data_IF_299566527268
#
_entry.id   IF_299566527268
#
_cell.length_a   1.000
_cell.length_b   1.000
_cell.length_c   1.000
_cell.angle_alpha   90.00
_cell.angle_beta   90.00
_cell.angle_gamma   90.00
#
_symmetry.space_group_name_H-M   'P 1'
#
loop_
_entity.id
_entity.type
_entity.pdbx_description
1 polymer ?
#
# COMPACT_ATOMS: atom_id res chain seq x y z
N UNK A 1 -14.95 -14.04 -40.97
CA UNK A 1 -13.40 -14.24 -41.25
C UNK A 1 -13.09 -12.71 -41.67
N UNK A 2 -12.60 -12.18 -40.38
CA UNK A 2 -11.55 -10.57 -40.27
C UNK A 2 -10.76 -10.99 -39.43
N UNK A 3 -9.36 -10.78 -39.84
CA UNK A 3 -8.54 -10.75 -38.86
C UNK A 3 -8.33 -9.48 -38.29
N UNK A 4 -7.77 -10.05 -37.06
CA UNK A 4 -7.35 -8.74 -36.76
C UNK A 4 -5.57 -9.12 -36.49
N UNK A 5 -4.91 -7.93 -37.33
CA UNK A 5 -3.86 -7.53 -37.12
C UNK A 5 -2.66 -7.33 -35.38
N UNK A 6 -2.20 -7.89 -34.87
CA UNK A 6 -1.60 -7.30 -33.91
C UNK A 6 -0.78 -6.05 -34.14
N UNK A 7 -0.89 -4.58 -33.35
CA UNK A 7 -0.06 -3.97 -33.35
C UNK A 7 0.35 -3.80 -32.29
N UNK A 8 2.12 -3.67 -32.14
CA UNK A 8 3.08 -4.06 -31.67
C UNK A 8 3.19 -2.90 -29.77
N UNK A 9 2.98 -3.45 -28.98
CA UNK A 9 2.92 -2.56 -27.29
C UNK A 9 4.11 -2.30 -27.23
N UNK A 10 5.41 -1.99 -28.00
CA UNK A 10 6.63 -1.54 -28.09
C UNK A 10 6.96 0.08 -27.76
N UNK A 11 5.81 0.25 -27.13
CA UNK A 11 6.54 2.23 -26.72
C UNK A 11 6.10 2.91 -25.42
N UNK A 12 6.01 1.61 -24.40
CA UNK A 12 5.65 2.29 -22.99
C UNK A 12 7.30 1.77 -22.26
N UNK A 13 7.77 0.84 -22.44
CA UNK A 13 8.51 0.58 -21.74
C UNK A 13 9.93 1.48 -21.19
N UNK A 14 9.35 2.70 -22.00
CA UNK A 14 10.86 3.84 -21.64
C UNK A 14 10.73 4.97 -21.14
N UNK A 15 10.18 4.86 -19.50
CA UNK A 15 10.29 5.94 -19.04
C UNK A 15 9.75 6.02 -17.94
N UNK A 16 10.08 4.91 -17.16
CA UNK A 16 10.44 4.77 -15.23
C UNK A 16 12.02 5.01 -15.68
N UNK A 17 11.97 5.98 -15.43
CA UNK A 17 13.59 6.68 -15.32
C UNK A 17 13.72 5.76 -13.94
N UNK A 18 14.37 4.65 -13.94
CA UNK A 18 15.01 4.27 -12.67
C UNK A 18 16.22 4.74 -12.35
N UNK A 19 16.00 5.74 -10.88
CA UNK A 19 17.03 5.55 -10.02
C UNK A 19 18.13 4.92 -10.63
N UNK A 20 19.58 4.88 -11.52
CA UNK A 20 19.98 4.28 -11.86
C UNK A 20 20.47 2.96 -10.92
N UNK A 21 19.76 1.88 -10.56
CA UNK A 21 20.62 0.42 -9.83
C UNK A 21 22.35 0.38 -10.70
N UNK A 22 23.00 0.73 -9.95
CA UNK A 22 24.45 0.22 -11.02
C UNK A 22 23.95 -1.08 -11.38
N UNK A 23 24.67 -1.20 -12.82
CA UNK A 23 24.90 -2.66 -13.26
C UNK A 23 25.87 -3.45 -12.15
N UNK A 24 24.99 -4.36 -12.69
CA UNK A 24 25.36 -5.93 -12.06
C UNK A 24 26.56 -6.41 -11.34
N UNK A 25 27.63 -5.92 -11.88
CA UNK A 25 29.30 -6.32 -11.92
C UNK A 25 29.87 -5.71 -10.75
N UNK A 26 29.49 -4.26 -10.19
CA UNK A 26 30.04 -3.61 -9.68
C UNK A 26 29.23 -4.05 -8.07
N UNK A 27 28.10 -4.94 -8.16
CA UNK A 27 27.47 -5.13 -6.87
C UNK A 27 28.37 -5.88 -5.34
N UNK A 28 29.33 -6.00 -5.46
CA UNK A 28 29.94 -6.85 -4.76
C UNK A 28 30.91 -5.77 -3.18
N UNK A 29 30.64 -4.34 -3.93
CA UNK A 29 31.13 -3.40 -2.41
C UNK A 29 29.91 -3.95 -1.63
N UNK A 30 30.42 -4.90 -0.54
CA UNK A 30 29.75 -5.08 0.86
C UNK A 30 28.74 -4.48 1.29
N UNK A 31 27.57 -4.61 1.26
CA UNK A 31 26.72 -3.79 1.93
C UNK A 31 27.29 -4.35 3.51
N UNK A 32 27.38 -3.04 4.39
CA UNK A 32 27.99 -3.07 5.83
C UNK A 32 26.44 -3.18 6.69
N UNK A 33 26.22 -4.23 7.36
CA UNK A 33 24.61 -3.95 8.09
C UNK A 33 24.70 -3.86 9.76
N UNK A 34 24.08 -3.15 10.61
CA UNK A 34 24.40 -2.50 11.65
C UNK A 34 23.17 -2.75 12.65
N UNK A 35 23.15 -3.63 13.16
CA UNK A 35 22.01 -3.80 14.46
C UNK A 35 22.23 -3.09 15.60
N UNK A 36 20.97 -2.31 15.75
CA UNK A 36 21.06 -1.72 17.28
C UNK A 36 19.05 -2.21 17.54
N UNK A 37 19.42 -2.64 19.38
CA UNK A 37 18.96 -3.82 19.43
C UNK A 37 17.47 -2.64 20.43
N UNK A 38 16.50 -2.93 20.44
CA UNK A 38 14.92 -2.15 21.04
C UNK A 38 15.24 -0.86 20.93
N UNK A 39 15.86 -0.04 19.62
CA UNK A 39 15.26 1.23 19.84
C UNK A 39 15.38 1.21 18.19
N UNK A 40 14.76 2.62 17.93
CA UNK A 40 14.72 3.06 16.51
C UNK A 40 15.80 4.18 16.22
N UNK A 41 17.15 4.29 15.89
CA UNK A 41 17.75 5.75 16.33
C UNK A 41 17.57 7.19 15.11
N UNK A 42 17.60 8.14 15.08
CA UNK A 42 16.80 9.31 14.77
C UNK A 42 17.16 9.30 12.92
N UNK A 43 18.73 9.07 12.56
CA UNK A 43 18.87 8.83 11.52
C UNK A 43 18.03 7.25 10.56
N UNK A 44 17.64 6.70 11.34
CA UNK A 44 17.38 5.29 10.87
C UNK A 44 15.90 5.84 10.79
N UNK A 45 14.98 6.84 11.41
CA UNK A 45 13.60 7.16 11.13
C UNK A 45 13.36 8.10 10.40
N UNK A 46 14.17 9.06 9.64
CA UNK A 46 14.56 9.55 8.50
C UNK A 46 15.07 8.78 7.43
N UNK A 47 15.70 7.79 7.77
CA UNK A 47 15.90 6.73 6.47
C UNK A 47 14.77 5.88 5.79
N UNK A 48 13.87 5.95 6.87
CA UNK A 48 12.18 5.04 6.70
C UNK A 48 11.40 5.89 5.53
N UNK A 49 11.84 7.02 5.80
CA UNK A 49 10.63 8.11 5.44
C UNK A 49 11.74 8.49 3.81
N UNK A 50 12.55 8.42 3.60
CA UNK A 50 13.59 8.61 2.71
C UNK A 50 13.30 7.69 1.34
N UNK A 51 13.55 6.45 1.96
CA UNK A 51 14.10 5.35 1.39
C UNK A 51 12.68 4.61 0.39
N UNK A 52 11.77 4.59 1.60
CA UNK A 52 10.43 3.83 1.36
C UNK A 52 9.39 4.82 0.92
N UNK A 53 9.07 6.14 1.29
CA UNK A 53 8.03 6.74 1.27
C UNK A 53 6.51 5.85 1.86
N UNK A 54 6.53 5.11 2.34
CA UNK A 54 4.94 4.03 2.57
C UNK A 54 4.92 4.07 4.51
N UNK A 55 3.38 4.38 4.56
CA UNK A 55 2.87 5.04 6.06
C UNK A 55 3.60 3.14 6.83
N UNK A 56 3.42 2.05 6.19
CA UNK A 56 3.87 1.21 7.02
C UNK A 56 4.99 0.33 6.68
N UNK A 57 6.14 1.59 6.76
CA UNK A 57 7.49 1.63 6.87
C UNK A 57 7.52 2.94 7.45
N UNK A 58 6.92 3.88 7.75
CA UNK A 58 7.25 4.72 9.08
C UNK A 58 6.89 4.86 10.06
N UNK A 59 8.10 5.19 10.66
CA UNK A 59 8.23 5.05 12.23
C UNK A 59 7.24 5.44 13.44
N UNK A 60 6.93 6.81 12.89
CA UNK A 60 5.94 7.26 13.80
C UNK A 60 4.41 6.60 13.67
N UNK A 61 4.13 5.94 12.35
CA UNK A 61 2.89 4.60 12.79
C UNK A 61 2.98 3.63 12.89
N UNK A 62 4.18 3.19 13.33
CA UNK A 62 4.78 1.69 13.42
C UNK A 62 4.36 1.72 15.12
N UNK A 63 5.17 2.50 15.87
CA UNK A 63 4.86 2.85 17.23
C UNK A 63 3.31 3.18 17.45
N UNK A 64 2.54 3.58 16.87
CA UNK A 64 1.19 3.87 17.14
C UNK A 64 0.33 2.65 17.06
N UNK A 65 0.88 1.36 16.43
CA UNK A 65 0.63 0.64 16.23
C UNK A 65 0.66 -0.36 17.39
N UNK A 66 2.21 -0.50 17.53
CA UNK A 66 2.81 -1.01 18.59
C UNK A 66 4.09 -0.10 19.12
N UNK A 67 4.08 0.01 20.89
CA UNK A 67 4.55 1.04 21.19
C UNK A 67 5.83 0.61 22.00
N UNK A 68 6.32 -0.55 21.78
CA UNK A 68 7.57 -1.41 22.30
C UNK A 68 8.27 -1.27 20.89
N UNK A 69 9.49 -0.60 20.96
CA UNK A 69 10.48 -0.48 20.45
C UNK A 69 11.50 -1.94 19.98
N UNK A 70 11.43 -1.91 18.17
CA UNK A 70 11.98 -2.95 17.54
C UNK A 70 13.28 -3.09 17.70
N UNK A 71 13.88 -4.03 17.13
CA UNK A 71 15.35 -3.86 16.98
C UNK A 71 15.23 -3.36 15.54
N UNK A 72 16.53 -2.30 15.51
CA UNK A 72 17.10 -2.12 13.86
C UNK A 72 17.98 -2.40 13.17
N UNK A 73 17.93 -2.82 11.78
CA UNK A 73 18.91 -3.23 11.11
C UNK A 73 19.00 -1.96 10.13
N UNK A 74 20.11 -1.56 9.89
CA UNK A 74 20.72 -0.33 9.09
C UNK A 74 22.00 -0.46 8.27
N UNK A 75 21.48 -0.50 6.96
CA UNK A 75 22.41 -1.06 5.94
C UNK A 75 23.17 0.22 5.23
N UNK A 76 24.48 0.22 5.05
CA UNK A 76 25.37 1.19 4.33
C UNK A 76 26.24 0.25 3.54
N UNK A 77 26.06 1.36 1.97
CA UNK A 77 26.92 0.96 0.59
C UNK A 77 27.73 2.10 0.40
N UNK A 78 28.93 2.24 0.72
CA UNK A 78 30.07 3.62 0.17
C UNK A 78 29.33 4.58 0.98
N UNK A 79 29.01 4.75 2.19
CA UNK A 79 28.88 5.64 3.04
C UNK A 79 27.06 6.09 3.21
N UNK A 80 26.25 5.11 1.86
CA UNK A 80 25.48 5.18 1.81
C UNK A 80 24.44 5.01 2.60
N UNK A 81 23.48 4.90 3.00
CA UNK A 81 22.42 4.38 3.39
C UNK A 81 21.39 3.51 2.45
N UNK A 82 20.89 2.07 2.43
CA UNK A 82 20.39 1.59 1.29
C UNK A 82 19.44 0.93 1.66
N UNK A 83 19.43 0.98 2.91
CA UNK A 83 18.18 -0.32 3.78
C UNK A 83 17.81 0.14 5.32
N UNK A 84 16.68 -0.09 5.61
CA UNK A 84 16.30 -0.01 7.11
C UNK A 84 15.56 -0.71 7.62
N UNK A 85 15.70 -1.39 8.31
CA UNK A 85 14.28 -2.83 8.80
C UNK A 85 14.10 -2.72 10.43
N UNK A 86 13.41 -2.59 10.38
CA UNK A 86 12.12 -2.88 11.46
C UNK A 86 11.92 -3.95 11.98
N UNK A 87 12.34 -4.53 12.82
CA UNK A 87 12.22 -5.86 12.91
C UNK A 87 12.07 -6.50 14.69
N UNK A 88 11.22 -7.96 15.16
CA UNK A 88 10.93 -8.65 16.06
C UNK A 88 11.66 -9.94 16.26
N UNK A 89 12.34 -10.74 17.09
CA UNK A 89 12.28 -11.87 17.49
C UNK A 89 11.66 -12.45 18.32
N UNK A 90 10.60 -13.78 18.15
CA UNK A 90 9.59 -14.55 19.35
C UNK A 90 9.90 -15.69 18.89
N UNK A 91 10.58 -16.34 19.80
CA UNK A 91 10.33 -18.16 19.19
C UNK A 91 10.85 -18.48 17.96
N UNK A 92 12.84 -17.76 18.04
CA UNK A 92 13.51 -18.28 16.84
C UNK A 92 12.79 -17.50 15.25
N UNK A 93 11.34 -17.22 15.61
CA UNK A 93 11.27 -16.15 14.23
C UNK A 93 11.39 -14.87 14.49
N UNK A 94 11.97 -14.42 13.25
CA UNK A 94 12.26 -13.24 12.78
C UNK A 94 11.08 -12.46 12.44
N UNK A 95 10.34 -11.64 13.24
CA UNK A 95 9.41 -11.22 12.05
C UNK A 95 9.31 -9.04 11.56
N UNK A 96 9.84 -9.00 10.43
CA UNK A 96 9.79 -7.77 9.72
C UNK A 96 8.51 -6.69 10.23
N UNK A 97 8.83 -5.61 10.88
CA UNK A 97 7.35 -4.64 10.77
C UNK A 97 7.65 -3.74 9.63
N UNK A 98 8.87 -3.50 8.91
CA UNK A 98 8.25 -3.00 8.22
C UNK A 98 8.32 -3.56 6.34
N UNK A 99 6.80 -2.79 6.21
CA UNK A 99 5.92 -3.26 5.16
C UNK A 99 5.62 -2.22 4.08
N UNK A 100 5.30 -2.74 3.12
CA UNK A 100 4.70 -2.12 1.67
C UNK A 100 5.90 -1.32 0.88
N UNK A 101 7.18 -1.34 1.05
CA UNK A 101 8.50 -1.30 -0.03
C UNK A 101 9.22 -2.31 -0.64
N UNK A 102 9.91 -2.12 -1.66
CA UNK A 102 10.45 -2.99 -2.89
C UNK A 102 11.92 -3.82 -1.89
N UNK A 103 11.43 -4.91 -2.06
CA UNK A 103 13.11 -5.30 -1.78
C UNK A 103 13.28 -6.02 -2.28
N UNK A 104 15.02 -5.71 -2.25
CA UNK A 104 16.00 -6.61 -3.67
C UNK A 104 16.50 -8.03 -2.92
N UNK A 105 16.99 -8.73 -3.53
CA UNK A 105 17.66 -10.23 -3.16
C UNK A 105 18.79 -9.52 -2.07
N UNK A 106 19.70 -8.87 -2.60
CA UNK A 106 20.65 -8.23 -2.57
C UNK A 106 20.66 -7.41 -0.43
N UNK A 107 19.56 -6.97 -0.50
CA UNK A 107 19.08 -6.15 0.69
C UNK A 107 18.33 -7.38 1.60
N UNK A 108 18.12 -8.15 1.24
CA UNK A 108 17.18 -9.16 1.78
C UNK A 108 18.63 -10.71 2.58
N UNK A 109 19.48 -10.56 1.73
CA UNK A 109 20.73 -11.70 1.95
C UNK A 109 21.93 -11.02 3.12
N UNK A 110 21.84 -9.37 2.86
CA UNK A 110 22.68 -8.70 3.73
C UNK A 110 22.08 -9.23 5.20
N UNK A 111 20.87 -8.36 5.39
CA UNK A 111 19.69 -8.61 6.25
C UNK A 111 19.79 -9.51 6.96
N UNK A 112 19.62 -11.18 6.02
CA UNK A 112 19.76 -12.18 6.41
C UNK A 112 20.99 -13.27 7.33
N UNK A 113 21.46 -12.48 6.46
CA UNK A 113 23.05 -12.49 7.39
C UNK A 113 23.42 -12.35 8.43
N UNK A 114 23.31 -10.68 8.93
CA UNK A 114 23.36 -9.90 9.59
C UNK A 114 22.55 -10.67 11.04
N UNK A 115 21.23 -11.03 10.94
CA UNK A 115 20.33 -11.10 11.64
C UNK A 115 21.05 -13.13 12.08
N UNK A 116 21.13 -13.39 11.39
CA UNK A 116 21.51 -14.59 11.49
C UNK A 116 22.95 -15.39 12.28
N UNK A 117 23.65 -14.42 11.89
CA UNK A 117 25.02 -14.39 12.63
C UNK A 117 25.27 -14.20 13.95
N UNK A 118 23.79 -12.68 14.23
CA UNK A 118 23.75 -12.22 15.34
C UNK A 118 23.27 -12.79 16.81
N UNK A 119 21.82 -13.55 16.19
CA UNK A 119 20.64 -14.11 16.51
C UNK A 119 20.92 -15.82 16.21
N UNK A 120 21.74 -16.64 17.12
CA UNK A 120 21.61 -18.26 16.82
C UNK A 120 20.42 -18.78 16.60
N UNK A 121 19.24 -18.72 17.35
CA UNK A 121 18.59 -19.57 17.77
C UNK A 121 17.29 -19.14 16.49
N UNK A 122 17.70 -17.63 15.80
CA UNK A 122 17.02 -17.69 14.58
C UNK A 122 16.85 -18.58 13.66
N UNK A 123 15.66 -18.66 13.34
CA UNK A 123 15.59 -19.75 12.36
C UNK A 123 14.94 -20.02 10.81
N UNK A 124 13.94 -18.59 10.92
CA UNK A 124 13.54 -17.71 10.36
C UNK A 124 13.59 -16.42 9.69
N UNK A 125 13.18 -15.73 8.88
CA UNK A 125 12.85 -14.35 8.51
C UNK A 125 11.93 -14.70 8.08
N UNK A 126 10.76 -13.64 8.23
CA UNK A 126 9.80 -13.60 8.25
C UNK A 126 9.50 -11.88 7.32
N UNK A 127 8.71 -11.77 6.24
CA UNK A 127 8.61 -10.44 5.33
C UNK A 127 6.65 -10.30 5.13
N UNK A 128 6.03 -9.42 5.16
CA UNK A 128 4.44 -10.03 5.14
C UNK A 128 4.33 -9.50 4.12
N UNK A 129 4.58 -7.68 4.00
CA UNK A 129 3.85 -7.16 2.79
C UNK A 129 4.81 -6.27 2.35
N UNK A 130 5.87 -7.24 0.89
CA UNK A 130 7.01 -6.59 0.49
C UNK A 130 6.68 -6.40 -1.32
N UNK A 131 7.16 -5.49 -1.76
CA UNK A 131 7.35 -6.08 -3.11
C UNK A 131 8.69 -6.49 -3.71
N UNK A 132 8.94 -7.50 -4.29
CA UNK A 132 10.03 -7.85 -4.61
C UNK A 132 10.82 -7.64 -6.16
N UNK A 133 11.98 -7.58 -6.15
CA UNK A 133 12.72 -7.35 -7.26
C UNK A 133 12.80 -8.93 -7.51
N UNK A 134 11.98 -9.85 -9.04
CA UNK A 134 12.37 -10.99 -8.81
C UNK A 134 13.58 -11.24 -9.78
N UNK A 135 14.12 -12.22 -9.52
CA UNK A 135 14.30 -13.81 -9.13
C UNK A 135 14.52 -13.63 -8.06
N UNK A 136 14.73 -14.21 -6.80
CA UNK A 136 15.05 -14.76 -5.21
C UNK A 136 15.40 -15.84 -5.91
N UNK A 137 16.94 -16.56 -6.04
CA UNK A 137 17.80 -17.58 -6.43
C UNK A 137 19.03 -17.57 -5.35
N UNK A 138 19.34 -17.38 -4.52
CA UNK A 138 20.01 -17.06 -4.21
C UNK A 138 19.83 -17.69 -2.58
N UNK A 139 18.64 -16.93 -1.97
CA UNK A 139 18.43 -17.40 -0.41
C UNK A 139 17.50 -18.30 -0.14
N UNK A 140 17.67 -19.46 0.62
CA UNK A 140 16.73 -20.46 1.00
C UNK A 140 15.25 -19.33 1.32
N UNK A 141 14.65 -19.63 0.29
CA UNK A 141 12.91 -19.02 0.61
C UNK A 141 12.04 -19.47 0.13
N UNK A 142 10.66 -18.87 0.84
CA UNK A 142 9.34 -18.74 -0.29
C UNK A 142 8.50 -17.74 -0.12
N UNK A 143 8.02 -17.73 -1.27
CA UNK A 143 7.04 -16.27 -1.42
C UNK A 143 5.81 -16.53 -1.90
N UNK A 144 5.21 -15.93 -1.80
CA UNK A 144 3.73 -15.66 -2.51
C UNK A 144 3.32 -14.69 -2.54
N UNK A 145 2.53 -14.11 -3.88
CA UNK A 145 1.89 -12.73 -3.60
C UNK A 145 0.37 -12.96 -3.21
N UNK A 146 0.11 -11.98 -2.12
CA UNK A 146 -1.28 -12.05 -1.26
C UNK A 146 -2.37 -10.84 -1.73
N UNK A 147 -1.57 -9.31 -2.05
CA UNK A 147 -2.34 -8.30 -1.98
C UNK A 147 -1.55 -7.56 -3.15
N UNK A 148 -1.95 -6.01 -3.36
CA UNK A 148 -1.41 -4.91 -4.11
C UNK A 148 -1.42 -3.86 -3.55
N UNK A 149 -0.24 -2.94 -4.06
CA UNK A 149 -0.42 -1.83 -3.93
C UNK A 149 -0.30 -0.65 -4.99
N UNK A 150 -1.85 0.06 -5.23
CA UNK A 150 -1.58 0.92 -6.11
C UNK A 150 -0.87 2.20 -6.01
N UNK A 151 -0.32 2.08 -6.95
CA UNK A 151 1.29 3.65 -7.02
C UNK A 151 0.98 4.39 -7.86
N UNK A 152 0.91 5.63 -8.15
CA UNK A 152 1.09 6.55 -9.13
C UNK A 152 2.35 7.27 -8.84
N UNK A 153 2.98 7.39 -9.89
CA UNK A 153 4.38 7.82 -10.21
C UNK A 153 3.46 9.69 -10.31
N UNK A 154 3.54 10.49 -9.56
CA UNK A 154 3.52 11.86 -9.83
C UNK A 154 4.64 12.94 -10.68
N UNK A 155 3.81 13.48 -11.51
CA UNK A 155 4.42 14.34 -12.26
C UNK A 155 4.76 15.42 -11.70
N UNK A 156 6.16 16.68 -12.12
CA UNK A 156 6.28 17.75 -11.24
C UNK A 156 4.99 18.80 -11.47
N UNK A 157 4.35 18.48 -12.54
CA UNK A 157 3.10 19.91 -12.72
C UNK A 157 1.40 19.08 -13.37
N UNK A 158 0.55 19.77 -12.93
CA UNK A 158 -0.94 18.84 -12.68
C UNK A 158 -1.13 18.97 -14.39
N UNK A 159 -0.52 19.92 -15.22
CA UNK A 159 -0.34 19.93 -16.55
C UNK A 159 0.31 18.57 -17.49
N UNK A 160 0.99 18.40 -16.88
CA UNK A 160 1.48 17.01 -17.11
C UNK A 160 1.48 15.79 -17.02
N UNK A 161 0.53 15.63 -15.49
CA UNK A 161 -0.13 14.50 -15.04
C UNK A 161 -1.70 14.79 -15.83
N UNK A 162 -2.49 15.84 -16.59
CA UNK A 162 -3.62 15.78 -16.82
C UNK A 162 -3.20 15.89 -18.50
N UNK A 163 -2.14 15.49 -19.47
CA UNK A 163 -1.47 14.87 -20.38
C UNK A 163 -1.60 13.95 -20.42
N UNK A 164 -0.98 13.25 -19.89
CA UNK A 164 -0.13 11.75 -19.71
C UNK A 164 -2.02 10.82 -19.51
N UNK A 165 -2.54 11.36 -18.82
CA UNK A 165 -4.23 10.91 -18.95
C UNK A 165 -4.75 10.21 -20.19
N UNK A 166 -5.62 9.50 -20.32
CA UNK A 166 -6.14 8.64 -21.52
C UNK A 166 -7.05 9.54 -21.78
N UNK A 167 -7.38 9.86 -22.92
CA UNK A 167 -8.38 10.67 -23.55
C UNK A 167 -9.50 10.83 -23.04
N UNK A 168 -10.37 9.63 -23.13
CA UNK A 168 -11.27 9.07 -22.56
C UNK A 168 -11.36 9.52 -20.98
N UNK A 169 -10.62 9.43 -20.06
CA UNK A 169 -10.45 9.66 -18.70
C UNK A 169 -10.34 11.02 -18.95
N UNK A 170 -9.98 11.77 -19.48
CA UNK A 170 -9.84 13.51 -19.71
C UNK A 170 -11.58 13.84 -20.17
N UNK A 171 -11.97 13.41 -20.68
CA UNK A 171 -13.12 13.81 -21.28
C UNK A 171 -14.30 13.60 -19.90
N UNK A 172 -13.77 12.68 -19.57
CA UNK A 172 -14.63 11.71 -18.34
C UNK A 172 -15.11 12.38 -17.62
N UNK A 173 -13.66 13.01 -16.74
CA UNK A 173 -13.33 14.01 -15.52
C UNK A 173 -13.92 15.57 -15.71
N UNK A 174 -13.58 16.04 -17.13
CA UNK A 174 -14.09 17.29 -17.48
C UNK A 174 -15.81 17.41 -17.83
N UNK A 175 -16.52 16.02 -18.37
CA UNK A 175 -17.74 16.13 -18.51
C UNK A 175 -18.72 16.07 -17.17
N UNK A 176 -18.06 15.22 -16.09
CA UNK A 176 -18.51 15.26 -14.64
C UNK A 176 -18.15 16.56 -14.00
N UNK A 177 -16.89 17.29 -13.94
CA UNK A 177 -16.61 18.37 -13.45
C UNK A 177 -17.75 19.19 -13.80
N UNK A 178 -17.76 19.72 -15.51
CA UNK A 178 -18.79 20.42 -15.59
C UNK A 178 -20.06 20.57 -15.22
N UNK A 179 -20.51 19.14 -15.91
CA UNK A 179 -22.05 18.96 -15.23
C UNK A 179 -21.76 19.32 -13.53
N UNK A 180 -21.05 19.39 -12.69
CA UNK A 180 -21.11 19.80 -11.60
C UNK A 180 -21.66 20.73 -11.12
N UNK A 181 -20.58 21.90 -11.70
CA UNK A 181 -20.24 23.04 -11.59
C UNK A 181 -22.11 23.99 -12.40
N UNK A 182 -22.59 23.66 -13.44
CA UNK A 182 -23.46 23.87 -13.95
C UNK A 182 -24.89 23.67 -12.79
N UNK A 183 -25.05 21.88 -12.75
CA UNK A 183 -25.83 22.11 -11.65
C UNK A 183 -25.87 22.49 -9.92
N UNK A 184 -24.55 23.05 -9.75
CA UNK A 184 -24.39 23.31 -8.04
C UNK A 184 -23.19 24.16 -8.96
N UNK A 185 -23.49 26.18 -9.10
CA UNK A 185 -22.33 26.90 -8.76
C UNK A 185 -21.88 27.25 -7.56
N UNK A 186 -22.30 26.77 -6.43
CA UNK A 186 -21.78 27.20 -5.51
C UNK A 186 -21.01 25.84 -4.57
N UNK A 187 -20.59 24.56 -5.84
CA UNK A 187 -19.32 24.14 -5.75
C UNK A 187 -17.89 24.71 -5.47
N UNK A 188 -17.48 23.86 -4.34
CA UNK A 188 -15.64 24.82 -4.60
C UNK A 188 -15.05 23.29 -3.70
N UNK A 189 -13.73 23.24 -4.18
CA UNK A 189 -12.93 21.77 -3.58
C UNK A 189 -11.81 23.14 -3.62
N UNK A 190 -11.11 23.04 -1.91
CA UNK A 190 -10.16 23.39 -1.36
C UNK A 190 -9.44 21.95 -0.79
N UNK A 191 -7.83 22.38 -0.92
CA UNK A 191 -7.38 21.51 0.51
C UNK A 191 -6.56 22.49 1.86
N UNK A 192 -6.74 21.28 2.58
CA UNK A 192 -5.89 22.21 3.73
C UNK A 192 -4.87 20.76 4.60
N UNK A 193 -4.10 21.45 4.85
CA UNK A 193 -2.90 20.97 5.63
C UNK A 193 -3.86 20.79 7.12
N UNK A 194 -3.14 19.61 7.69
CA UNK A 194 -3.86 19.63 8.73
C UNK A 194 -3.03 20.73 10.09
N UNK A 195 -2.10 20.85 10.10
CA UNK A 195 -1.89 22.64 10.61
C UNK A 195 -2.07 23.23 10.91
N UNK A 196 -3.25 23.51 9.63
CA UNK A 196 -3.68 24.61 9.72
C UNK A 196 -5.04 24.64 9.88
N UNK A 197 -5.76 23.03 10.33
CA UNK A 197 -7.03 23.05 11.02
C UNK A 197 -7.01 22.94 12.45
N UNK A 198 -8.16 22.93 12.90
CA UNK A 198 -8.16 22.86 14.51
C UNK A 198 -8.43 21.36 14.95
N UNK A 199 -7.72 20.75 16.17
CA UNK A 199 -7.99 19.09 16.01
C UNK A 199 -9.51 18.40 15.71
N UNK A 200 -10.54 19.23 16.69
CA UNK A 200 -11.35 18.94 16.55
C UNK A 200 -12.62 19.06 15.36
N UNK A 201 -11.99 19.65 14.51
CA UNK A 201 -12.03 19.81 13.23
C UNK A 201 -12.10 18.88 11.86
N UNK A 202 -10.40 18.75 12.32
CA UNK A 202 -10.26 17.32 11.71
C UNK A 202 -10.97 16.27 11.95
N UNK A 203 -11.10 15.87 13.29
CA UNK A 203 -12.06 14.41 13.91
C UNK A 203 -13.39 14.98 13.10
N UNK A 204 -14.27 15.70 13.12
CA UNK A 204 -15.05 16.00 11.96
C UNK A 204 -15.12 15.62 10.92
N UNK A 205 -14.31 16.32 10.52
CA UNK A 205 -14.10 15.56 8.80
C UNK A 205 -13.78 13.95 8.66
N UNK A 206 -12.59 13.60 9.24
CA UNK A 206 -12.65 11.95 9.65
C UNK A 206 -14.00 11.73 9.62
N UNK A 207 -14.45 11.60 10.48
CA UNK A 207 -15.64 10.83 11.09
C UNK A 207 -16.67 11.13 9.69
N UNK A 208 -16.98 12.71 9.11
CA UNK A 208 -18.14 12.59 7.98
C UNK A 208 -17.76 11.38 7.05
N UNK A 209 -16.10 11.62 6.51
CA UNK A 209 -15.91 11.07 5.42
C UNK A 209 -15.71 9.46 5.48
N UNK A 210 -15.84 9.19 7.12
CA UNK A 210 -16.25 7.52 7.19
C UNK A 210 -17.68 7.15 6.66
N UNK A 211 -18.20 7.90 7.39
CA UNK A 211 -19.72 7.98 7.04
C UNK A 211 -20.16 7.65 5.20
N UNK A 212 -19.86 9.10 4.56
CA UNK A 212 -19.81 9.00 3.07
C UNK A 212 -19.10 7.06 2.91
N UNK A 213 -18.24 6.67 3.16
CA UNK A 213 -17.67 5.45 2.71
C UNK A 213 -18.61 4.70 2.79
N UNK A 214 -18.60 4.56 4.49
CA UNK A 214 -20.03 3.63 4.83
C UNK A 214 -21.31 3.12 4.01
N UNK A 215 -21.90 4.29 3.66
CA UNK A 215 -23.21 4.83 2.73
C UNK A 215 -22.58 4.63 1.57
N UNK A 216 -21.73 4.59 0.67
CA UNK A 216 -21.39 4.28 -0.24
C UNK A 216 -21.48 2.95 -0.78
N UNK A 217 -20.51 2.21 0.57
CA UNK A 217 -20.53 1.14 0.45
C UNK A 217 -21.70 -0.20 0.67
N UNK A 218 -22.67 0.83 1.69
CA UNK A 218 -23.89 0.04 2.05
C UNK A 218 -24.78 -0.20 1.05
N UNK A 219 -24.62 1.17 -0.02
CA UNK A 219 -25.33 0.84 -0.99
C UNK A 219 -25.31 -0.07 -2.24
N UNK A 220 -23.75 -0.48 -2.05
CA UNK A 220 -23.29 -1.64 -3.28
C UNK A 220 -23.32 -3.22 -2.37
N UNK A 221 -24.05 -3.53 -1.30
CA UNK A 221 -24.41 -4.55 -0.27
C UNK A 221 -22.49 -5.10 0.17
N UNK A 222 -22.00 -3.80 0.31
CA UNK A 222 -20.91 -4.70 1.30
C UNK A 222 -21.03 -3.59 2.69
N UNK A 223 -20.82 -4.81 3.59
CA UNK A 223 -20.57 -4.13 4.98
C UNK A 223 -18.84 -3.69 5.42
N UNK A 224 -18.83 -2.37 5.49
CA UNK A 224 -17.53 -1.67 6.06
C UNK A 224 -18.15 -1.65 7.76
N UNK A 225 -16.92 -2.46 8.31
CA UNK A 225 -17.07 -2.01 9.95
C UNK A 225 -16.21 -1.11 9.69
N UNK A 226 -15.98 0.11 10.70
CA UNK A 226 -14.98 1.46 10.94
C UNK A 226 -14.74 0.87 12.57
N UNK A 227 -13.59 0.39 12.47
CA UNK A 227 -12.69 0.23 13.25
C UNK A 227 -12.31 1.69 14.25
N UNK A 228 -12.72 1.78 15.94
CA UNK A 228 -12.05 2.64 16.71
C UNK A 228 -11.13 2.62 16.47
N UNK A 229 -10.49 1.86 16.80
CA UNK A 229 -8.37 1.75 17.08
C UNK A 229 -8.16 2.67 15.70
N UNK A 230 -8.37 2.12 14.73
CA UNK A 230 -7.95 2.50 13.60
C UNK A 230 -8.24 3.74 13.39
N UNK A 231 -9.06 4.51 13.46
CA UNK A 231 -9.65 5.38 13.13
C UNK A 231 -8.64 6.53 14.00
N UNK A 232 -8.63 6.19 15.79
CA UNK A 232 -7.88 6.80 16.55
C UNK A 232 -6.25 7.04 15.61
N UNK A 233 -6.02 5.74 15.04
CA UNK A 233 -4.31 5.94 14.70
C UNK A 233 -4.33 7.01 13.42
N UNK A 234 -5.62 7.02 12.77
CA UNK A 234 -5.73 7.76 11.71
C UNK A 234 -5.84 9.12 11.99
N UNK A 235 -6.09 9.28 12.83
CA UNK A 235 -6.48 10.82 13.44
C UNK A 235 -5.48 11.36 13.79
N UNK A 236 -4.48 10.80 14.55
CA UNK A 236 -2.94 11.04 15.18
C UNK A 236 -2.12 10.80 13.80
N UNK A 237 -1.79 10.34 12.73
CA UNK A 237 -1.13 10.32 12.09
C UNK A 237 -1.86 12.02 11.49
N UNK A 238 -3.14 11.77 10.94
CA UNK A 238 -3.43 13.07 9.89
C UNK A 238 -3.15 14.43 10.52
N UNK A 239 -3.00 14.30 12.32
CA UNK A 239 -2.82 15.51 12.65
C UNK A 239 -1.39 15.95 12.26
N UNK A 240 -0.67 15.55 12.21
CA UNK A 240 0.82 15.44 11.83
C UNK A 240 1.55 15.75 10.66
N UNK A 241 0.74 14.73 10.08
CA UNK A 241 1.23 15.47 8.25
C UNK A 241 0.34 14.66 7.30
N UNK A 242 -1.11 15.24 7.70
CA UNK A 242 -2.20 15.05 6.90
C UNK A 242 -2.65 15.89 5.99
N UNK A 243 -3.42 15.75 5.06
CA UNK A 243 -3.60 17.00 3.86
C UNK A 243 -5.52 16.27 3.74
N UNK A 244 -5.77 17.77 3.96
CA UNK A 244 -7.52 16.82 3.77
C UNK A 244 -7.74 17.71 1.88
N UNK A 245 -8.46 16.98 1.51
CA UNK A 245 -8.69 17.39 0.14
C UNK A 245 -10.95 17.96 0.70
N UNK A 246 -11.11 18.42 0.43
CA UNK A 246 -12.29 19.08 0.60
C UNK A 246 -13.34 19.83 -0.42
N UNK A 247 -14.68 19.05 -0.49
CA UNK A 247 -15.56 19.71 -1.62
C UNK A 247 -16.83 19.59 -0.97
N UNK A 248 -17.19 21.08 -0.94
CA UNK A 248 -18.18 21.54 -0.90
C UNK A 248 -19.74 22.34 -1.55
N UNK A 249 -20.77 22.04 -1.39
CA UNK A 249 -21.92 22.99 -1.96
C UNK A 249 -22.52 23.60 -1.01
N UNK A 250 -22.73 25.17 -1.27
CA UNK A 250 -23.62 26.38 -0.51
C UNK A 250 -22.76 25.87 1.53
N UNK A 251 -21.20 25.50 1.57
CA UNK A 251 -20.65 25.44 2.76
C UNK A 251 -21.07 23.67 3.07
N UNK A 252 -21.56 23.11 2.30
CA UNK A 252 -22.05 21.80 3.11
C UNK A 252 -20.93 20.59 2.40
N UNK A 253 -20.02 19.96 3.22
CA UNK A 253 -19.06 18.91 2.68
C UNK A 253 -20.01 18.28 1.95
N UNK A 254 -19.14 17.69 1.14
CA UNK A 254 -19.95 16.66 -0.22
C UNK A 254 -19.02 15.86 -0.44
N UNK A 255 -18.08 16.05 -0.50
CA UNK A 255 -16.85 15.34 -0.96
C UNK A 255 -15.70 15.61 0.01
N UNK A 256 -14.67 14.64 -0.28
CA UNK A 256 -13.16 14.92 0.33
C UNK A 256 -12.27 13.71 0.52
N UNK A 257 -11.38 13.71 0.94
CA UNK A 257 -9.97 12.99 1.15
C UNK A 257 -9.00 13.44 1.60
N UNK A 258 -8.37 12.17 2.57
CA UNK A 258 -7.58 12.01 3.50
C UNK A 258 -6.31 11.67 2.98
N UNK A 259 -4.85 12.47 3.01
CA UNK A 259 -3.92 12.04 2.30
C UNK A 259 -3.00 12.58 3.53
N UNK A 260 -2.34 11.79 3.59
CA UNK A 260 -0.85 11.95 4.74
C UNK A 260 0.42 11.56 4.15
N UNK A 261 1.15 12.78 3.88
CA UNK A 261 2.44 13.15 3.42
C UNK A 261 3.33 12.25 4.68
N UNK A 262 4.28 11.30 4.52
CA UNK A 262 5.31 10.43 4.49
C UNK A 262 6.61 10.97 3.19
N UNK A 263 7.19 11.64 3.89
CA UNK A 263 9.13 11.60 2.75
C UNK A 263 8.15 12.52 1.62
N UNK A 264 8.46 12.20 0.37
CA UNK A 264 8.47 12.78 -0.97
C UNK A 264 6.93 12.13 -1.05
N UNK A 265 6.35 11.57 -0.40
CA UNK A 265 5.08 10.07 -1.07
C UNK A 265 3.96 10.90 -0.15
N UNK A 266 3.10 10.69 -0.85
CA UNK A 266 1.47 10.57 -0.29
C UNK A 266 0.57 9.45 0.07
N UNK A 267 0.03 8.97 0.62
CA UNK A 267 -0.70 7.92 0.77
C UNK A 267 -2.19 7.85 1.26
N UNK A 268 -3.12 7.96 -0.11
CA UNK A 268 -4.48 8.27 0.38
C UNK A 268 -5.15 7.41 1.64
N UNK A 269 -5.33 7.56 2.65
CA UNK A 269 -6.41 6.76 3.28
C UNK A 269 -7.75 6.95 2.92
N UNK A 270 -8.36 7.99 3.07
CA UNK A 270 -9.87 8.00 2.71
C UNK A 270 -10.32 9.22 1.54
N UNK A 271 -10.78 8.76 0.59
CA UNK A 271 -11.49 9.30 -0.47
C UNK A 271 -12.81 9.23 -0.94
N UNK A 272 -14.03 9.87 -0.36
CA UNK A 272 -15.45 9.63 -0.19
C UNK A 272 -16.25 10.88 -0.73
N UNK A 273 -17.37 10.51 -0.85
CA UNK A 273 -18.02 11.44 -1.57
C UNK A 273 -19.60 11.05 -1.05
N UNK A 274 -20.70 11.83 -0.36
CA UNK A 274 -22.01 11.61 -0.39
C UNK A 274 -22.68 11.02 -1.37
N UNK A 275 -23.30 10.00 -1.45
CA UNK A 275 -24.17 9.07 -1.98
C UNK A 275 -24.89 9.60 -2.63
N UNK A 276 -25.74 11.15 -2.14
CA UNK A 276 -26.53 12.00 -2.88
C UNK A 276 -26.27 12.49 -4.26
N UNK A 277 -24.85 12.71 -4.04
CA UNK A 277 -24.17 13.44 -5.30
C UNK A 277 -23.56 12.12 -6.26
N UNK A 278 -23.76 10.77 -6.29
CA UNK A 278 -23.09 9.54 -7.26
C UNK A 278 -23.44 9.86 -8.81
N UNK A 279 -24.25 10.72 -8.77
CA UNK A 279 -24.87 11.08 -10.45
C UNK A 279 -23.88 11.72 -11.11
N UNK A 280 -22.92 12.53 -10.34
CA UNK A 280 -21.24 13.46 -10.98
C UNK A 280 -20.34 12.58 -10.42
N UNK A 281 -20.63 11.25 -10.41
CA UNK A 281 -19.47 10.58 -10.23
C UNK A 281 -18.10 11.17 -8.91
N UNK A 282 -18.74 11.77 -8.34
CA UNK A 282 -18.33 13.10 -7.21
C UNK A 282 -16.38 12.20 -6.41
N UNK A 283 -16.59 10.90 -6.15
CA UNK A 283 -15.55 10.33 -5.33
C UNK A 283 -14.76 9.79 -6.34
N UNK A 284 -14.77 9.82 -7.99
CA UNK A 284 -13.23 10.06 -8.87
C UNK A 284 -12.89 11.24 -8.65
N UNK A 285 -13.60 12.39 -8.65
CA UNK A 285 -13.33 13.91 -9.01
C UNK A 285 -12.73 14.15 -7.42
N UNK A 286 -13.04 13.67 -6.47
CA UNK A 286 -12.58 14.13 -5.49
C UNK A 286 -10.82 13.54 -5.58
N UNK A 287 -10.47 11.96 -5.45
CA UNK A 287 -9.71 11.36 -6.42
C UNK A 287 -8.64 12.25 -7.06
N UNK A 288 -9.17 12.32 -8.44
CA UNK A 288 -8.66 13.56 -8.78
C UNK A 288 -7.88 14.35 -8.44
N UNK A 289 -8.59 15.32 -7.98
CA UNK A 289 -8.60 16.77 -7.41
C UNK A 289 -7.35 16.47 -6.30
N UNK A 290 -7.58 15.60 -5.69
CA UNK A 290 -7.03 15.17 -4.36
C UNK A 290 -5.42 14.96 -5.10
N UNK A 291 -5.07 14.21 -5.77
CA UNK A 291 -3.82 13.89 -6.44
C UNK A 291 -3.20 15.04 -7.55
N UNK A 292 -4.01 16.00 -7.73
CA UNK A 292 -3.91 17.63 -8.64
C UNK A 292 -2.80 18.34 -7.02
N UNK A 293 -3.80 18.14 -5.89
CA UNK A 293 -3.10 18.86 -4.75
C UNK A 293 -1.99 17.90 -4.38
N UNK A 294 -2.45 16.96 -3.84
CA UNK A 294 -0.44 15.85 -4.09
C UNK A 294 0.63 16.52 -4.72
N UNK A 295 0.28 16.94 -6.12
CA UNK A 295 1.16 17.19 -7.20
C UNK A 295 1.71 19.03 -6.78
N UNK A 296 0.99 19.50 -6.48
CA UNK A 296 0.90 20.85 -6.15
C UNK A 296 1.93 21.32 -4.99
N UNK A 297 1.74 20.63 -4.21
CA UNK A 297 2.42 19.88 -2.56
C UNK A 297 3.97 19.57 -3.07
N UNK A 298 4.48 19.03 -4.16
CA UNK A 298 5.59 18.65 -4.82
C UNK A 298 5.76 17.44 -4.64
N UNK A 299 4.40 16.57 -4.46
CA UNK A 299 4.60 14.95 -4.40
C UNK A 299 4.96 14.33 -5.47
N UNK A 300 5.97 13.32 -5.51
CA UNK A 300 6.86 12.36 -6.40
C UNK A 300 6.07 11.04 -6.37
N UNK A 301 5.22 10.45 -6.07
CA UNK A 301 4.15 9.65 -5.83
C UNK A 301 3.26 9.76 -4.75
N UNK A 302 2.35 9.02 -5.36
CA UNK A 302 0.58 9.10 -4.13
C UNK A 302 0.06 7.06 -4.58
N UNK A 303 0.16 6.83 -3.20
CA UNK A 303 -0.15 5.74 -2.98
C UNK A 303 -1.44 5.30 -2.70
N UNK A 304 -2.50 4.81 -3.57
CA UNK A 304 -4.11 4.48 -3.33
C UNK A 304 -4.47 3.25 -2.24
N UNK A 305 -3.37 2.57 -1.96
CA UNK A 305 -3.47 1.32 -1.48
C UNK A 305 -4.14 0.20 -2.23
N UNK A 306 -4.66 -1.16 -1.33
CA UNK A 306 -5.00 -2.16 -1.62
C UNK A 306 -6.52 -1.78 -2.57
N UNK A 307 -6.65 -2.74 -3.25
CA UNK A 307 -8.48 -3.26 -3.77
C UNK A 307 -7.72 -2.73 -5.87
N UNK A 308 -8.48 -3.77 -6.37
CA UNK A 308 -8.56 -3.34 -7.31
C UNK A 308 -9.69 -2.71 -7.85
N UNK A 309 -9.96 -1.12 -8.01
CA UNK A 309 -10.94 -0.68 -8.80
C UNK A 309 -10.39 0.38 -9.60
N UNK A 310 -11.32 -0.07 -10.93
CA UNK A 310 -10.78 0.57 -12.14
C UNK A 310 -10.41 2.18 -12.26
N UNK A 311 -11.17 2.95 -11.27
CA UNK A 311 -10.69 4.05 -11.25
C UNK A 311 -9.32 4.60 -11.06
N UNK A 312 -8.63 3.65 -10.45
CA UNK A 312 -7.01 3.81 -10.11
C UNK A 312 -6.16 3.49 -11.10
N UNK A 313 -6.56 2.56 -12.11
CA UNK A 313 -5.69 2.86 -13.51
C UNK A 313 -6.54 4.03 -14.51
N UNK A 314 -7.52 4.24 -14.37
CA UNK A 314 -7.92 5.30 -14.90
C UNK A 314 -7.04 6.41 -14.69
N UNK A 315 -6.77 6.49 -13.50
CA UNK A 315 -5.90 7.51 -12.90
C UNK A 315 -4.61 7.41 -13.03
N UNK A 316 -3.88 6.73 -13.70
CA UNK A 316 -2.68 6.18 -13.69
C UNK A 316 -1.74 5.23 -12.66
N UNK A 317 -2.37 4.98 -12.10
CA UNK A 317 -1.89 4.17 -10.97
C UNK A 317 -1.61 2.72 -11.32
N UNK A 318 -0.50 1.97 -10.93
CA UNK A 318 -0.16 0.57 -10.96
C UNK A 318 0.08 0.07 -10.19
N UNK A 319 -0.27 -1.39 -10.05
CA UNK A 319 -0.62 -2.27 -8.72
C UNK A 319 1.10 -2.60 -9.35
N UNK A 320 1.23 -2.69 -8.11
CA UNK A 320 2.91 -3.23 -7.21
C UNK A 320 2.33 -4.60 -6.12
N UNK A 321 2.61 -5.80 -6.44
CA UNK A 321 2.23 -6.71 -6.15
C UNK A 321 3.21 -7.23 -4.76
N UNK A 322 2.07 -6.60 -3.77
CA UNK A 322 2.83 -7.43 -2.19
C UNK A 322 2.98 -8.92 -1.68
N UNK A 323 4.15 -9.26 -1.75
CA UNK A 323 4.20 -10.81 -1.24
C UNK A 323 4.59 -10.68 0.23
N UNK A 324 4.13 -12.08 0.27
CA UNK A 324 4.72 -12.54 2.10
C UNK A 324 5.76 -13.39 1.46
N UNK A 325 7.38 -12.89 2.18
CA UNK A 325 8.73 -13.52 1.87
C UNK A 325 9.07 -14.18 3.34
N UNK A 326 9.42 -15.71 3.15
CA UNK A 326 10.40 -16.08 4.55
C UNK A 326 11.09 -16.93 3.89
N UNK A 327 12.27 -16.59 4.41
CA UNK A 327 13.99 -16.75 4.40
C UNK A 327 13.92 -17.23 5.91
N UNK A 328 14.49 -18.69 5.10
CA UNK A 328 15.31 -19.75 5.87
C UNK A 328 16.61 -19.48 6.41
N UNK A 329 17.04 -20.04 7.23
CA UNK A 329 18.87 -19.75 7.76
C UNK A 329 19.80 -20.72 6.92
N UNK A 330 19.22 -22.01 6.59
CA UNK A 330 19.92 -22.53 5.30
C UNK A 330 18.58 -23.41 4.66
N UNK A 331 18.61 -24.13 3.50
CA UNK A 331 18.02 -25.39 2.96
C UNK A 331 17.76 -26.16 3.49
N UNK A 332 18.82 -26.86 4.29
CA UNK A 332 18.30 -28.17 5.48
C UNK A 332 17.60 -27.57 6.47
N UNK A 333 17.63 -26.15 7.22
CA UNK A 333 16.44 -25.59 7.94
C UNK A 333 15.23 -25.39 7.49
N UNK A 334 15.10 -25.06 5.96
CA UNK A 334 13.71 -25.59 5.01
C UNK A 334 13.32 -26.54 5.39
N UNK A 335 14.40 -27.72 5.01
CA UNK A 335 13.44 -29.39 4.70
C UNK A 335 13.17 -29.77 6.05
N UNK A 336 13.64 -28.87 7.46
CA UNK A 336 13.59 -29.77 8.60
C UNK A 336 12.26 -29.10 8.67
N UNK A 337 11.61 -28.40 8.45
CA UNK A 337 10.03 -27.52 8.39
C UNK A 337 8.86 -28.29 7.75
N UNK A 338 8.63 -29.16 7.38
CA UNK A 338 7.53 -29.54 6.27
C UNK A 338 6.42 -29.07 6.58
N UNK A 339 5.79 -29.08 7.75
CA UNK A 339 4.59 -27.83 8.20
C UNK A 339 4.37 -26.73 7.81
N UNK A 340 5.59 -26.50 7.99
CA UNK A 340 5.94 -24.77 7.57
C UNK A 340 5.92 -24.33 6.13
N UNK A 341 6.41 -25.26 5.66
CA UNK A 341 6.74 -25.45 4.26
C UNK A 341 5.20 -25.45 3.33
N UNK A 342 4.90 -26.42 4.08
CA UNK A 342 2.78 -26.78 3.35
C UNK A 342 2.34 -25.57 3.91
N UNK A 343 2.15 -25.10 5.19
CA UNK A 343 1.42 -23.99 5.64
C UNK A 343 1.33 -22.61 4.61
N UNK A 344 2.81 -22.27 4.19
CA UNK A 344 2.92 -21.24 3.64
C UNK A 344 2.42 -21.68 1.76
N UNK A 345 2.59 -23.21 1.14
CA UNK A 345 2.29 -23.41 -0.24
C UNK A 345 0.76 -23.34 0.24
N UNK A 346 0.24 -23.89 0.87
CA UNK A 346 -1.39 -24.10 1.06
C UNK A 346 -1.84 -22.45 1.22
N UNK A 347 -1.19 -21.49 1.49
CA UNK A 347 -1.25 -20.21 2.12
C UNK A 347 -1.63 -19.29 0.55
N UNK A 348 -0.41 -20.11 -0.17
CA UNK A 348 0.07 -19.51 -1.91
C UNK A 348 -0.90 -19.92 -2.55
N UNK A 349 -1.46 -20.89 -2.38
CA UNK A 349 -2.35 -21.36 -3.32
C UNK A 349 -4.00 -21.24 -2.86
N UNK A 350 -4.43 -21.27 -1.91
CA UNK A 350 -5.56 -20.80 -1.21
C UNK A 350 -5.55 -18.98 -1.91
N UNK A 351 -4.62 -18.23 -1.89
CA UNK A 351 -4.76 -17.10 -2.93
C UNK A 351 -4.65 -17.37 -4.05
N UNK A 352 -4.33 -17.43 -4.59
CA UNK A 352 -4.28 -17.83 -6.21
C UNK A 352 -5.40 -18.02 -6.58
N UNK A 353 -6.18 -19.18 -5.81
CA UNK A 353 -7.37 -19.58 -6.13
C UNK A 353 -8.66 -18.74 -6.13
N UNK A 354 -8.40 -17.44 -5.11
CA UNK A 354 -8.97 -16.83 -4.56
C UNK A 354 -8.68 -15.45 -5.71
N UNK A 355 -7.76 -15.16 -6.13
CA UNK A 355 -7.70 -14.29 -6.97
C UNK A 355 -8.40 -14.93 -8.47
N UNK A 356 -7.86 -16.04 -8.66
CA UNK A 356 -8.31 -16.60 -10.00
C UNK A 356 -9.91 -16.83 -10.17
N UNK A 357 -10.73 -16.73 -8.55
CA UNK A 357 -12.33 -16.81 -8.30
C UNK A 357 -12.82 -15.53 -8.86
N UNK A 358 -11.84 -14.37 -8.56
CA UNK A 358 -12.40 -13.09 -8.52
C UNK A 358 -12.24 -12.59 -10.01
N UNK A 359 -11.20 -13.17 -10.95
CA UNK A 359 -10.84 -12.29 -12.30
C UNK A 359 -11.89 -13.12 -13.27
N UNK A 360 -12.39 -14.33 -13.28
CA UNK A 360 -13.30 -15.00 -14.24
C UNK A 360 -15.01 -14.19 -14.15
N UNK A 361 -14.96 -13.81 -15.61
CA UNK A 361 -16.85 -13.31 -15.45
C UNK A 361 -17.75 -14.43 -14.97
N UNK A 362 -19.11 -14.14 -14.30
CA UNK A 362 -19.92 -14.95 -13.63
C UNK A 362 -20.42 -16.30 -14.29
N UNK A 363 -19.38 -16.83 -14.70
CA UNK A 363 -19.93 -18.32 -15.48
C UNK A 363 -20.94 -18.96 -14.22
N UNK A 364 -21.34 -19.57 -14.82
CA UNK A 364 -22.26 -21.04 -13.50
C UNK A 364 -21.39 -21.52 -12.80
N UNK A 365 -20.23 -22.18 -13.21
CA UNK A 365 -19.08 -23.05 -12.07
C UNK A 365 -18.49 -21.72 -11.62
N UNK A 366 -18.41 -20.94 -11.63
CA UNK A 366 -17.96 -19.54 -10.61
C UNK A 366 -18.94 -18.95 -9.49
N UNK A 367 -20.46 -19.44 -9.83
CA UNK A 367 -21.52 -19.28 -8.81
C UNK A 367 -21.32 -20.92 -7.66
N UNK A 368 -21.23 -21.71 -7.94
CA UNK A 368 -21.29 -22.92 -6.89
C UNK A 368 -19.55 -22.93 -6.57
N UNK A 369 -18.80 -22.81 -6.81
CA UNK A 369 -17.44 -22.52 -6.26
C UNK A 369 -17.66 -21.32 -5.01
N UNK A 370 -18.21 -20.57 -5.30
CA UNK A 370 -18.04 -19.13 -4.34
C UNK A 370 -19.33 -19.68 -3.07
N UNK A 371 -20.30 -20.16 -3.66
CA UNK A 371 -21.38 -20.83 -2.72
C UNK A 371 -20.33 -22.37 -1.90
N UNK A 372 -19.96 -22.62 -2.10
CA UNK A 372 -18.95 -23.75 -1.32
C UNK A 372 -17.85 -22.98 -0.45
N UNK A 373 -17.02 -21.85 -1.06
CA UNK A 373 -16.22 -21.01 -0.48
C UNK A 373 -16.68 -20.04 0.75
N UNK A 374 -17.74 -19.96 0.49
CA UNK A 374 -19.35 -19.31 1.59
C UNK A 374 -19.45 -19.72 2.89
N UNK A 375 -19.35 -21.51 2.63
CA UNK A 375 -19.80 -22.28 3.49
C UNK A 375 -18.40 -22.52 4.35
N UNK A 376 -17.14 -22.53 3.53
CA UNK A 376 -15.92 -22.73 4.29
C UNK A 376 -15.52 -21.78 4.58
N UNK A 377 -15.70 -20.33 4.53
CA UNK A 377 -15.26 -19.17 5.31
C UNK A 377 -16.10 -19.08 6.36
N UNK A 378 -17.10 -19.86 6.66
CA UNK A 378 -18.10 -19.99 7.83
C UNK A 378 -17.52 -20.79 8.87
N UNK A 379 -16.79 -22.04 8.86
CA UNK A 379 -15.94 -23.03 9.66
C UNK A 379 -14.73 -22.25 9.71
N UNK A 380 -13.84 -21.18 9.14
CA UNK A 380 -12.63 -20.38 9.24
C UNK A 380 -12.69 -19.90 10.20
N UNK A 381 -13.88 -18.75 9.87
CA UNK A 381 -13.58 -17.77 11.20
C UNK A 381 -13.69 -17.84 12.52
N UNK A 382 -14.28 -19.61 13.02
CA UNK A 382 -14.05 -20.23 14.05
C UNK A 382 -12.15 -20.45 14.57
N UNK A 383 -11.55 -20.14 13.72
CA UNK A 383 -9.92 -20.77 14.38
C UNK A 383 -9.75 -19.08 14.42
N UNK A 384 -9.53 -18.06 14.05
CA UNK A 384 -9.40 -16.91 13.79
C UNK A 384 -9.50 -16.26 15.45
N UNK A 385 -10.56 -16.21 16.16
CA UNK A 385 -10.95 -16.51 17.46
C UNK A 385 -10.21 -17.09 18.57
N UNK A 386 -9.33 -18.32 18.17
CA UNK A 386 -9.04 -18.93 19.22
C UNK A 386 -7.50 -18.44 19.18
N UNK A 387 -7.15 -17.94 18.03
CA UNK A 387 -5.58 -17.39 17.90
C UNK A 387 -4.87 -15.62 18.58
N UNK A 388 -6.27 -15.44 18.82
CA UNK A 388 -6.47 -13.98 19.48
C UNK A 388 -5.84 -13.98 20.90
N UNK A 389 -6.23 -15.03 21.64
CA UNK A 389 -6.51 -14.83 23.36
C UNK A 389 -4.86 -16.36 23.92
N UNK A 390 -4.04 -15.95 22.80
CA UNK A 390 -2.59 -16.48 23.97
C UNK A 390 -1.65 -15.73 23.57
#
# INVERSE_FOLDING_TARGET
MAQYSGSSLTGLESRAEHVPFARADDSLASIVGQIVEHQVPPHAIDGLERLYGSLYACWRFLRLCDPVPPHTWIAYQRDHMVGVLLFRINAGLVRVQTEMFILDETIAAAFARDVFSRYRDASDIEFNAVGLTLPFTRLACQYFAFSENYVLALPDSVESYQQALGKSTRKTLRGYGNRLLRDHPSFEWRYCLSETLPRHVQRALVHQLQEFKRASMTARGKQVKIDAHETTQLLRMAADCGMFGLGSIRGKLCAGSLALKIGDSYVMMLCAADPAFSGYRLGLLACYWSLCDCIKQGARQCHLLWGRYRYKEQLLAVPVSLHRLRIYRSRWHMLLRPMRIACMTARGWSQRCRAWLRSESPSRQGRIVRGCLSVLKRFGSTYHAISMQK
#
